data_IF_582071021183
#
_entry.id   IF_582071021183
#
_cell.length_a   1.000
_cell.length_b   1.000
_cell.length_c   1.000
_cell.angle_alpha   90.00
_cell.angle_beta   90.00
_cell.angle_gamma   90.00
#
_symmetry.space_group_name_H-M   'P 1'
#
loop_
_entity.id
_entity.type
_entity.pdbx_description
1 polymer ?
#
# COMPACT_ATOMS: atom_id res chain seq x y z
N UNK A 1 -5.61 -28.54 -10.76
CA UNK A 1 -6.60 -28.05 -10.90
C UNK A 1 -6.86 -26.56 -11.10
N UNK A 2 -6.98 -25.69 -11.57
CA UNK A 2 -7.00 -24.27 -11.77
C UNK A 2 -8.69 -24.41 -11.62
N UNK A 3 -9.09 -23.73 -10.22
CA UNK A 3 -9.92 -23.63 -9.31
C UNK A 3 -10.59 -22.08 -9.91
N UNK A 4 -11.51 -21.74 -10.72
CA UNK A 4 -12.37 -20.68 -11.17
C UNK A 4 -13.21 -20.16 -9.93
N UNK A 5 -12.67 -18.69 -9.60
CA UNK A 5 -13.43 -18.18 -8.88
C UNK A 5 -15.00 -18.06 -9.08
N UNK A 6 -15.71 -18.14 -8.41
CA UNK A 6 -17.28 -17.91 -8.57
C UNK A 6 -17.48 -16.54 -8.51
N UNK A 7 -18.64 -16.50 -8.90
CA UNK A 7 -19.20 -14.89 -9.27
C UNK A 7 -19.06 -13.91 -7.80
N UNK A 8 -19.84 -14.30 -7.08
CA UNK A 8 -20.04 -14.83 -5.42
C UNK A 8 -18.45 -14.16 -4.89
N UNK A 9 -17.36 -14.87 -5.09
CA UNK A 9 -16.12 -14.54 -4.83
C UNK A 9 -15.25 -13.27 -5.57
N UNK A 10 -15.55 -13.37 -6.55
CA UNK A 10 -15.33 -11.71 -7.41
C UNK A 10 -16.10 -10.58 -6.74
N UNK A 11 -17.20 -10.53 -6.58
CA UNK A 11 -17.65 -9.58 -6.22
C UNK A 11 -17.51 -9.52 -4.81
N UNK A 12 -16.65 -10.58 -3.90
CA UNK A 12 -16.43 -10.13 -2.93
C UNK A 12 -15.38 -9.16 -2.65
N UNK A 13 -14.02 -9.67 -3.59
CA UNK A 13 -13.00 -9.14 -3.99
C UNK A 13 -13.00 -7.60 -4.19
N UNK A 14 -13.80 -7.57 -5.39
CA UNK A 14 -14.20 -6.25 -5.78
C UNK A 14 -14.50 -5.02 -4.80
N UNK A 15 -15.05 -5.59 -3.86
CA UNK A 15 -16.03 -4.86 -2.73
C UNK A 15 -14.84 -4.17 -1.66
N UNK A 16 -13.95 -5.59 -1.39
CA UNK A 16 -13.00 -5.41 -0.63
C UNK A 16 -11.90 -4.33 -1.65
N UNK A 17 -11.73 -4.41 -2.49
CA UNK A 17 -10.96 -3.19 -3.22
C UNK A 17 -11.18 -1.99 -3.14
N UNK A 18 -12.49 -1.83 -3.67
CA UNK A 18 -13.25 -0.57 -3.44
C UNK A 18 -13.09 -0.14 -1.89
N UNK A 19 -13.22 -0.69 -0.99
CA UNK A 19 -13.24 -0.50 0.44
C UNK A 19 -11.72 0.32 0.86
N UNK A 20 -10.76 -0.48 0.72
CA UNK A 20 -9.65 -0.50 0.97
C UNK A 20 -8.66 1.07 0.48
N UNK A 21 -9.75 1.12 -1.24
CA UNK A 21 -8.96 2.35 -2.09
C UNK A 21 -10.41 3.72 -1.41
N UNK A 22 -10.98 3.27 -0.33
CA UNK A 22 -11.71 4.91 0.05
C UNK A 22 -12.91 5.10 -0.84
N UNK A 23 -13.16 4.09 -1.83
CA UNK A 23 -14.11 4.27 -3.17
C UNK A 23 -15.89 3.69 -2.91
N UNK A 24 -16.96 4.75 -2.88
CA UNK A 24 -18.01 4.67 -2.83
C UNK A 24 -18.63 3.34 -3.85
N UNK A 25 -19.41 3.17 -3.90
CA UNK A 25 -20.06 2.19 -4.83
C UNK A 25 -20.57 3.51 -6.19
N UNK A 26 -20.91 4.45 -5.95
CA UNK A 26 -21.49 5.47 -6.73
C UNK A 26 -19.89 5.61 -7.76
N UNK A 27 -18.64 5.66 -7.28
CA UNK A 27 -17.63 6.13 -7.66
C UNK A 27 -17.56 5.25 -8.77
N UNK A 28 -17.40 3.82 -8.34
CA UNK A 28 -17.25 2.58 -9.09
C UNK A 28 -18.07 2.97 -9.97
N UNK A 29 -19.43 3.18 -9.97
CA UNK A 29 -20.30 2.93 -10.98
C UNK A 29 -19.84 4.36 -12.07
N UNK A 30 -19.48 5.06 -11.55
CA UNK A 30 -18.63 5.97 -12.90
C UNK A 30 -17.72 5.52 -13.38
N UNK A 31 -16.89 4.97 -12.88
CA UNK A 31 -15.58 4.60 -13.48
C UNK A 31 -15.89 3.55 -14.97
N UNK A 32 -16.71 2.69 -14.29
CA UNK A 32 -17.01 1.62 -15.35
C UNK A 32 -18.60 2.13 -16.21
N UNK A 33 -18.95 3.73 -16.01
CA UNK A 33 -19.72 3.63 -16.55
C UNK A 33 -21.21 2.96 -16.72
N UNK A 34 -21.68 2.20 -15.59
CA UNK A 34 -22.53 1.46 -15.39
C UNK A 34 -23.74 2.34 -14.11
N UNK A 35 -24.99 1.69 -14.11
CA UNK A 35 -25.54 2.28 -12.86
C UNK A 35 -24.84 1.76 -11.53
N UNK A 36 -25.11 2.38 -10.39
CA UNK A 36 -24.68 1.90 -9.18
C UNK A 36 -25.62 0.52 -8.83
N UNK A 37 -26.66 0.20 -9.05
CA UNK A 37 -27.11 -0.87 -8.80
C UNK A 37 -26.65 -2.21 -9.84
N UNK A 38 -26.14 -1.98 -10.28
CA UNK A 38 -24.96 -3.07 -11.23
C UNK A 38 -24.05 -3.09 -10.59
N UNK A 39 -23.56 -2.21 -9.82
CA UNK A 39 -22.01 -2.14 -8.84
C UNK A 39 -22.51 -3.11 -7.70
N UNK A 40 -23.60 -3.29 -7.28
CA UNK A 40 -24.26 -3.41 -5.96
C UNK A 40 -24.46 -5.47 -6.23
N UNK A 41 -24.97 -5.75 -7.74
CA UNK A 41 -24.93 -6.35 -8.17
C UNK A 41 -23.93 -7.13 -8.31
N UNK A 42 -22.71 -6.52 -8.83
CA UNK A 42 -21.28 -7.10 -9.04
C UNK A 42 -21.21 -7.96 -8.09
N UNK A 43 -21.44 -6.59 -6.56
CA UNK A 43 -20.46 -7.13 -5.64
C UNK A 43 -21.19 -8.14 -4.99
N UNK A 44 -22.29 -8.72 -5.21
CA UNK A 44 -23.29 -9.80 -4.50
C UNK A 44 -22.96 -10.91 -5.50
N UNK A 45 -22.72 -10.68 -6.24
CA UNK A 45 -21.85 -11.63 -7.58
C UNK A 45 -23.18 -12.54 -8.39
N UNK A 46 -24.39 -11.39 -8.46
CA UNK A 46 -25.75 -11.70 -9.10
C UNK A 46 -25.44 -11.06 -11.05
N UNK A 47 -24.46 -10.31 -10.69
CA UNK A 47 -23.48 -10.20 -12.11
C UNK A 47 -22.52 -10.13 -12.60
N UNK A 48 -22.09 -10.64 -13.22
CA UNK A 48 -20.71 -10.75 -14.00
C UNK A 48 -20.03 -9.43 -14.16
N UNK A 49 -18.58 -9.40 -13.77
CA UNK A 49 -17.88 -8.26 -14.59
C UNK A 49 -17.53 -9.35 -15.78
N UNK A 50 -17.48 -8.18 -16.77
CA UNK A 50 -16.84 -8.06 -17.98
C UNK A 50 -15.33 -7.59 -18.16
N UNK A 51 -14.49 -8.67 -18.73
CA UNK A 51 -13.38 -8.14 -19.35
C UNK A 51 -12.82 -6.30 -19.50
N UNK A 52 -13.59 -5.85 -20.17
CA UNK A 52 -13.54 -4.43 -20.53
C UNK A 52 -13.64 -4.07 -18.92
N UNK A 53 -14.78 -3.85 -18.44
CA UNK A 53 -15.31 -3.45 -17.02
C UNK A 53 -13.70 -3.40 -15.91
N UNK A 54 -13.58 -5.08 -16.07
CA UNK A 54 -12.39 -5.62 -15.12
C UNK A 54 -10.74 -4.32 -15.52
N UNK A 55 -10.56 -4.65 -16.58
CA UNK A 55 -9.52 -3.75 -17.25
C UNK A 55 -9.49 -2.30 -17.01
N UNK A 56 -10.95 -2.00 -16.82
CA UNK A 56 -10.85 -0.54 -16.43
C UNK A 56 -10.87 -0.34 -14.96
N UNK A 57 -11.01 -1.30 -14.35
CA UNK A 57 -10.97 -1.00 -12.74
C UNK A 57 -9.72 -1.30 -12.34
N UNK A 58 -8.85 -2.45 -12.83
CA UNK A 58 -7.67 -2.70 -12.69
C UNK A 58 -6.52 -1.51 -12.99
N UNK A 59 -6.96 -0.70 -14.33
CA UNK A 59 -5.97 0.43 -14.41
C UNK A 59 -6.47 1.49 -13.44
N UNK A 60 -7.91 1.58 -12.75
CA UNK A 60 -8.37 2.27 -12.31
C UNK A 60 -7.78 2.57 -10.71
N UNK A 61 -7.95 1.35 -10.59
CA UNK A 61 -7.58 0.79 -8.91
C UNK A 61 -6.07 0.46 -8.60
N UNK A 62 -5.07 0.36 -9.42
CA UNK A 62 -4.04 -0.26 -9.63
C UNK A 62 -3.75 -1.63 -9.27
N UNK A 63 -4.78 -2.58 -9.84
CA UNK A 63 -4.40 -4.10 -9.35
C UNK A 63 -4.17 -4.95 -10.89
N UNK A 64 -3.36 -6.01 -10.62
CA UNK A 64 -3.49 -7.00 -11.71
C UNK A 64 -4.97 -7.90 -12.01
N UNK A 65 -5.21 -7.67 -13.25
CA UNK A 65 -6.51 -8.13 -13.77
C UNK A 65 -6.56 -9.83 -13.47
N UNK A 66 -4.99 -10.62 -13.81
CA UNK A 66 -4.79 -12.27 -14.07
C UNK A 66 -4.62 -12.34 -11.95
N UNK A 67 -4.66 -10.96 -11.31
CA UNK A 67 -4.52 -11.72 -9.99
C UNK A 67 -5.84 -11.28 -9.59
N UNK A 68 -6.51 -10.92 -9.82
CA UNK A 68 -8.23 -10.57 -9.80
C UNK A 68 -8.95 -11.95 -9.85
N UNK A 69 -8.48 -12.51 -10.69
CA UNK A 69 -8.99 -13.35 -11.72
C UNK A 69 -8.49 -14.82 -10.57
N UNK A 70 -7.60 -14.84 -10.04
CA UNK A 70 -6.64 -16.17 -9.26
C UNK A 70 -7.37 -16.64 -7.93
N UNK A 71 -7.68 -17.60 -8.18
CA UNK A 71 -7.71 -18.75 -7.10
C UNK A 71 -7.45 -18.68 -5.66
N UNK A 72 -6.20 -18.25 -5.42
CA UNK A 72 -5.65 -17.95 -4.06
C UNK A 72 -5.60 -16.84 -3.44
N UNK A 73 -7.17 -16.11 -3.75
CA UNK A 73 -7.64 -15.34 -2.77
C UNK A 73 -8.72 -15.98 -1.93
N UNK A 74 -8.00 -16.43 -0.29
CA UNK A 74 -9.58 -16.24 0.39
C UNK A 74 -9.61 -15.41 1.18
N UNK A 75 -10.81 -14.61 0.83
CA UNK A 75 -10.70 -13.59 1.51
C UNK A 75 -10.97 -13.42 3.06
N UNK A 76 -9.86 -13.00 3.69
CA UNK A 76 -10.06 -13.19 5.46
C UNK A 76 -11.33 -12.24 6.08
N UNK A 77 -12.32 -12.14 5.75
CA UNK A 77 -13.38 -11.56 6.65
C UNK A 77 -14.36 -12.39 7.31
N UNK A 78 -13.22 -12.52 8.61
CA UNK A 78 -13.99 -13.27 9.96
C UNK A 78 -13.07 -12.50 11.14
N UNK A 79 -13.46 -11.95 11.48
CA UNK A 79 -13.60 -11.33 12.69
C UNK A 79 -13.78 -12.46 14.00
N UNK A 80 -13.44 -13.42 14.19
CA UNK A 80 -13.12 -14.31 14.95
C UNK A 80 -12.17 -13.80 16.11
N UNK A 81 -12.83 -13.46 17.30
CA UNK A 81 -12.18 -13.59 18.50
C UNK A 81 -11.74 -14.51 18.63
N UNK A 82 -10.72 -15.54 18.95
CA UNK A 82 -10.42 -16.06 19.35
C UNK A 82 -9.09 -16.47 20.45
N UNK A 83 -9.67 -16.80 21.52
CA UNK A 83 -9.09 -16.66 23.34
C UNK A 83 -7.72 -17.59 22.74
N UNK A 84 -6.73 -17.02 22.55
CA UNK A 84 -5.56 -17.89 23.14
C UNK A 84 -5.02 -18.96 24.08
N UNK A 85 -5.13 -19.75 24.18
CA UNK A 85 -4.36 -20.43 25.03
C UNK A 85 -2.93 -20.18 25.29
N UNK A 86 -2.18 -19.85 26.36
CA UNK A 86 -0.95 -19.35 26.56
C UNK A 86 0.08 -21.19 26.04
N UNK A 87 0.82 -20.78 25.61
CA UNK A 87 1.64 -21.83 25.06
C UNK A 87 3.29 -21.26 25.17
N UNK A 88 3.92 -21.37 26.20
CA UNK A 88 5.37 -20.68 27.03
C UNK A 88 5.86 -21.25 25.51
N UNK A 89 6.58 -21.42 24.75
CA UNK A 89 8.34 -21.84 24.06
C UNK A 89 8.61 -20.50 24.01
N UNK A 90 9.85 -20.93 24.89
CA UNK A 90 11.26 -20.32 24.36
C UNK A 90 11.51 -20.08 22.67
N UNK A 91 11.85 -19.62 22.15
CA UNK A 91 12.25 -19.61 21.46
C UNK A 91 13.23 -17.89 21.65
N UNK A 92 14.38 -18.09 22.04
CA UNK A 92 15.05 -17.08 22.37
C UNK A 92 15.52 -15.96 20.87
N UNK A 93 15.28 -14.77 21.30
CA UNK A 93 15.53 -13.76 20.64
C UNK A 93 16.11 -13.85 19.21
N UNK A 94 14.64 -13.65 18.55
CA UNK A 94 14.58 -12.35 17.61
C UNK A 94 14.43 -11.30 18.05
N UNK A 95 15.22 -10.21 17.96
CA UNK A 95 15.04 -8.77 18.30
C UNK A 95 13.49 -8.30 17.27
N UNK A 96 12.49 -8.99 17.78
CA UNK A 96 10.97 -7.98 16.94
C UNK A 96 10.94 -6.88 17.72
N UNK A 97 11.51 -6.48 16.90
CA UNK A 97 10.86 -4.66 16.87
C UNK A 97 9.82 -4.22 16.53
N UNK A 98 8.90 -4.77 17.35
CA UNK A 98 7.62 -4.75 16.87
C UNK A 98 7.28 -2.86 16.39
N UNK A 99 6.70 -2.80 15.21
CA UNK A 99 6.64 -1.60 15.13
C UNK A 99 6.00 -0.63 16.00
N UNK A 100 6.34 0.47 16.16
CA UNK A 100 5.56 1.34 17.58
C UNK A 100 5.37 2.84 16.05
N UNK A 101 4.29 2.77 16.31
CA UNK A 101 3.71 4.33 15.44
C UNK A 101 4.42 5.58 16.22
N UNK A 102 5.29 6.09 15.49
CA UNK A 102 5.55 7.51 15.86
C UNK A 102 4.39 8.86 15.33
N UNK A 103 3.33 8.79 15.74
CA UNK A 103 2.12 9.31 14.79
C UNK A 103 2.37 10.56 14.29
N UNK A 104 3.42 11.29 14.90
CA UNK A 104 3.48 13.06 14.63
C UNK A 104 4.86 12.87 13.45
N UNK A 105 5.58 12.01 13.44
CA UNK A 105 6.55 11.78 12.34
C UNK A 105 5.55 11.40 11.05
N UNK A 106 4.71 10.32 11.07
CA UNK A 106 3.71 10.05 10.02
C UNK A 106 3.29 10.99 9.30
N UNK A 107 2.28 11.47 10.40
CA UNK A 107 1.72 12.91 9.87
C UNK A 107 2.48 14.21 9.01
N UNK A 108 3.82 14.15 9.68
CA UNK A 108 4.88 15.02 8.62
C UNK A 108 5.25 14.64 7.44
N UNK A 109 5.47 13.25 7.32
CA UNK A 109 5.93 12.82 5.78
C UNK A 109 5.06 12.93 5.37
N UNK A 110 3.48 12.54 5.81
CA UNK A 110 2.40 11.93 4.95
C UNK A 110 2.15 13.55 4.17
N UNK A 111 2.23 15.02 4.98
CA UNK A 111 2.72 16.18 4.56
C UNK A 111 3.62 17.10 3.55
N UNK A 112 4.63 16.62 3.42
CA UNK A 112 5.79 16.64 2.95
C UNK A 112 5.92 15.78 1.39
N UNK A 113 5.14 14.45 1.60
CA UNK A 113 4.87 13.48 0.52
C UNK A 113 3.91 14.84 -0.40
N UNK A 114 2.68 14.86 0.09
CA UNK A 114 1.53 15.66 -0.70
C UNK A 114 1.57 17.20 -1.03
N UNK A 115 2.91 17.18 0.25
CA UNK A 115 2.82 19.08 -0.09
C UNK A 115 3.91 18.52 -2.07
N UNK A 116 4.78 17.98 -1.72
CA UNK A 116 5.74 17.84 -3.11
C UNK A 116 5.12 17.10 -3.86
N UNK A 117 4.38 16.27 -4.11
CA UNK A 117 4.04 15.31 -5.41
C UNK A 117 2.12 15.84 -5.44
N UNK A 118 1.37 15.97 -4.79
CA UNK A 118 0.29 16.30 -4.30
C UNK A 118 -0.82 17.32 -5.56
N UNK A 119 0.33 18.26 -6.40
CA UNK A 119 -0.25 18.22 -7.50
C UNK A 119 -0.13 17.60 -8.69
N UNK A 120 0.38 16.50 -8.67
CA UNK A 120 0.80 15.41 -9.53
C UNK A 120 -0.94 14.89 -10.21
N UNK A 121 -0.35 14.84 -11.51
CA UNK A 121 -2.23 14.51 -12.04
C UNK A 121 -2.44 12.97 -11.40
N UNK A 122 -1.43 12.18 -11.07
CA UNK A 122 -1.84 10.80 -10.95
C UNK A 122 -1.63 10.29 -9.09
N UNK A 123 -1.12 11.27 -8.27
CA UNK A 123 -1.18 11.03 -7.24
C UNK A 123 -2.71 11.15 -5.95
N UNK A 124 -2.51 9.95 -5.96
CA UNK A 124 -3.45 9.25 -5.37
C UNK A 124 -3.08 8.62 -4.38
N UNK A 125 -4.04 8.22 -3.42
CA UNK A 125 -4.21 7.29 -2.10
C UNK A 125 -2.76 6.12 -2.20
N UNK A 126 -3.58 5.41 -3.01
CA UNK A 126 -2.61 4.03 -3.84
C UNK A 126 -1.12 4.54 -3.85
N UNK A 127 -0.66 5.53 -4.81
CA UNK A 127 0.41 6.46 -4.96
C UNK A 127 0.94 6.25 -3.56
N UNK A 128 0.06 7.32 -2.78
CA UNK A 128 0.77 7.55 -1.24
C UNK A 128 1.23 6.30 -0.65
N UNK A 129 0.33 5.30 -0.32
CA UNK A 129 0.55 3.99 0.31
C UNK A 129 1.79 3.24 0.17
N UNK A 130 1.96 3.63 -1.38
CA UNK A 130 3.86 2.64 -1.59
C UNK A 130 4.57 3.64 -1.44
N UNK A 131 4.32 5.11 -1.75
CA UNK A 131 5.53 5.97 -0.90
C UNK A 131 6.10 5.98 0.11
N UNK A 132 5.25 5.90 0.90
CA UNK A 132 5.25 5.96 2.52
C UNK A 132 5.49 4.74 2.75
N UNK A 133 5.32 3.09 1.88
CA UNK A 133 5.82 2.00 2.25
C UNK A 133 7.76 2.06 2.05
N UNK A 134 7.66 2.85 0.72
CA UNK A 134 9.18 2.86 0.13
C UNK A 134 10.24 3.35 1.55
N UNK A 135 9.30 4.74 1.58
CA UNK A 135 9.88 5.60 2.78
C UNK A 135 10.30 4.93 4.15
N UNK A 136 9.60 4.01 4.58
CA UNK A 136 9.30 3.16 5.78
C UNK A 136 11.26 2.45 5.54
N UNK A 137 10.90 1.27 4.50
CA UNK A 137 11.85 0.16 4.02
C UNK A 137 12.96 0.71 3.64
N UNK A 138 12.96 1.76 3.14
CA UNK A 138 13.96 2.37 2.57
C UNK A 138 15.25 3.28 3.71
N UNK A 139 14.26 3.55 4.90
CA UNK A 139 15.34 3.98 5.81
C UNK A 139 15.65 3.02 6.62
N UNK A 140 14.56 1.92 6.80
CA UNK A 140 14.94 0.70 7.72
C UNK A 140 15.91 -0.15 7.25
N UNK A 141 16.30 -0.20 5.68
CA UNK A 141 17.17 -0.74 5.35
C UNK A 141 18.70 0.20 5.22
N UNK A 142 18.91 1.54 5.35
CA UNK A 142 20.09 1.98 5.76
C UNK A 142 20.36 2.55 7.01
N UNK A 143 19.68 2.72 8.02
CA UNK A 143 19.79 3.24 9.34
C UNK A 143 19.71 2.26 10.27
N UNK A 144 18.40 0.80 10.12
CA UNK A 144 18.25 -0.08 10.87
C UNK A 144 16.98 0.84 12.15
N UNK A 145 16.33 1.82 11.53
CA UNK A 145 15.84 2.42 12.65
C UNK A 145 14.57 2.78 11.78
N UNK A 146 13.04 2.50 12.71
CA UNK A 146 11.87 3.00 11.42
C UNK A 146 11.79 3.96 11.30
N UNK A 147 11.30 5.00 10.62
CA UNK A 147 11.35 6.03 10.18
C UNK A 147 9.93 6.28 10.43
N UNK A 148 8.38 6.23 10.44
CA UNK A 148 7.37 6.39 10.83
C UNK A 148 6.68 4.77 11.54
N UNK A 149 7.25 4.24 12.00
CA UNK A 149 7.01 2.53 12.64
C UNK A 149 5.45 2.46 12.35
N UNK A 150 5.24 2.60 11.20
CA UNK A 150 3.89 1.99 10.77
C UNK A 150 3.70 0.46 10.38
N UNK A 151 2.97 -0.11 10.76
CA UNK A 151 2.60 -1.56 10.64
C UNK A 151 1.99 -1.95 9.21
N UNK A 152 2.96 -2.92 8.23
CA UNK A 152 1.76 -2.78 6.85
C UNK A 152 1.97 -4.64 6.88
N UNK A 153 0.99 -4.83 6.46
CA UNK A 153 0.37 -6.27 6.13
C UNK A 153 0.11 -6.21 4.86
N UNK A 154 0.33 -7.89 4.20
CA UNK A 154 0.79 -8.35 2.69
C UNK A 154 -0.70 -7.99 2.08
N UNK A 155 -1.24 -7.20 1.37
CA UNK A 155 -2.22 -7.43 0.48
C UNK A 155 -2.25 -7.97 -0.56
N UNK A 156 -3.29 -8.18 -1.52
CA UNK A 156 -3.18 -8.45 -2.95
C UNK A 156 -2.87 -7.94 -3.67
N UNK A 157 -2.73 -6.67 -3.72
CA UNK A 157 -2.60 -5.61 -4.50
C UNK A 157 -1.39 -4.44 -4.10
N UNK A 158 -0.55 -4.88 -3.02
CA UNK A 158 0.46 -4.23 -1.95
C UNK A 158 0.80 -4.67 -1.05
N UNK A 159 1.90 -3.47 -0.06
CA UNK A 159 1.47 -3.33 1.12
C UNK A 159 0.12 -2.68 1.72
N UNK A 160 -0.28 -2.90 2.69
CA UNK A 160 -1.44 -2.28 3.04
C UNK A 160 -1.33 -1.71 4.84
N UNK A 161 -0.78 -0.44 4.46
CA UNK A 161 -0.76 0.11 6.31
C UNK A 161 -1.82 0.15 7.17
N UNK A 162 -1.79 -0.65 8.18
CA UNK A 162 -2.91 -0.21 9.54
C UNK A 162 -3.43 0.81 9.90
N UNK A 163 -4.61 1.19 9.56
CA UNK A 163 -5.39 2.29 10.14
C UNK A 163 -5.37 3.63 8.88
N UNK A 164 -4.99 3.61 7.88
CA UNK A 164 -4.02 4.38 7.33
C UNK A 164 -5.04 5.50 7.00
N UNK A 165 -6.78 4.70 6.53
CA UNK A 165 -7.60 5.50 6.35
C UNK A 165 -7.78 6.37 7.21
N UNK A 166 -8.13 5.94 8.69
CA UNK A 166 -8.23 6.22 10.05
C UNK A 166 -7.48 7.45 10.09
N UNK A 167 -6.29 7.53 10.05
CA UNK A 167 -5.32 8.66 9.77
C UNK A 167 -6.00 10.06 9.11
N UNK A 168 -5.96 9.48 7.64
CA UNK A 168 -6.03 10.48 6.91
C UNK A 168 -7.44 11.48 6.98
N UNK A 169 -8.46 10.89 7.28
CA UNK A 169 -9.62 10.87 7.63
C UNK A 169 -9.54 12.38 9.42
N UNK A 170 -8.52 11.55 9.94
CA UNK A 170 -8.56 12.75 11.38
C UNK A 170 -7.49 13.77 11.02
N UNK A 171 -6.34 14.01 10.08
CA UNK A 171 -5.85 14.81 9.47
C UNK A 171 -6.40 15.77 8.41
N UNK A 172 -7.68 15.20 7.51
CA UNK A 172 -8.57 15.56 6.86
C UNK A 172 -9.10 16.60 8.09
N UNK A 173 -10.20 15.65 8.74
CA UNK A 173 -10.50 16.93 10.20
C UNK A 173 -10.40 17.95 11.00
N UNK A 174 -9.00 17.58 11.05
CA UNK A 174 -8.19 18.51 11.76
C UNK A 174 -7.72 19.81 10.47
N UNK A 175 -7.78 19.71 9.58
CA UNK A 175 -7.76 21.03 8.62
C UNK A 175 -5.92 20.74 8.12
N UNK A 176 -5.25 19.30 8.35
CA UNK A 176 -4.11 19.10 8.22
C UNK A 176 -3.97 18.78 6.41
N UNK A 177 -4.81 18.25 6.34
CA UNK A 177 -5.04 17.33 5.17
C UNK A 177 -6.76 17.89 4.14
N UNK A 178 -6.56 18.14 2.92
CA UNK A 178 -7.78 18.32 2.12
C UNK A 178 -7.62 17.04 1.07
N UNK A 179 -9.27 16.74 1.08
CA UNK A 179 -9.12 15.58 0.53
C UNK A 179 -10.41 16.09 -1.16
N UNK A 180 -9.70 15.43 -2.19
CA UNK A 180 -10.09 16.10 -3.14
C UNK A 180 -10.59 14.80 -4.29
N UNK A 181 -11.42 15.21 -4.59
CA UNK A 181 -12.30 13.99 -5.79
C UNK A 181 -11.95 14.33 -7.34
N UNK A 182 -11.43 13.86 -8.02
CA UNK A 182 -10.67 14.43 -8.76
C UNK A 182 -10.89 13.47 -9.87
N UNK A 183 -10.43 13.77 -11.28
CA UNK A 183 -10.76 12.68 -12.51
C UNK A 183 -9.50 12.84 -12.98
N UNK A 184 -8.79 11.79 -13.85
CA UNK A 184 -7.88 11.63 -14.47
C UNK A 184 -7.99 10.59 -15.76
N UNK A 185 -7.74 11.53 -17.08
CA UNK A 185 -8.37 10.60 -18.25
C UNK A 185 -9.76 10.13 -18.33
N UNK A 186 -10.76 10.91 -17.00
CA UNK A 186 -12.39 9.81 -17.59
C UNK A 186 -12.27 8.94 -16.08
N UNK A 187 -11.33 8.59 -15.16
CA UNK A 187 -11.15 7.90 -14.23
C UNK A 187 -11.23 8.54 -12.78
N UNK A 188 -11.81 8.42 -11.69
CA UNK A 188 -12.56 9.47 -10.57
C UNK A 188 -11.31 8.62 -9.74
N UNK A 189 -10.34 9.48 -9.00
CA UNK A 189 -9.56 9.45 -8.14
C UNK A 189 -9.51 10.34 -6.58
N UNK A 190 -9.24 9.69 -5.64
CA UNK A 190 -9.31 10.19 -4.61
C UNK A 190 -7.29 11.18 -4.18
N UNK A 191 -7.51 12.29 -4.29
CA UNK A 191 -6.42 13.21 -3.35
C UNK A 191 -6.10 13.94 -2.37
N UNK A 192 -4.98 14.03 -1.80
CA UNK A 192 -4.77 15.00 -0.77
C UNK A 192 -3.94 15.76 -1.17
N UNK A 193 -4.22 16.89 -0.58
CA UNK A 193 -3.35 18.23 -0.76
C UNK A 193 -3.30 18.37 0.38
N UNK A 194 -1.83 18.96 1.31
CA UNK A 194 -1.50 19.33 2.49
C UNK A 194 -2.38 20.82 2.55
N UNK A 195 -3.45 21.05 4.14
CA UNK A 195 -4.02 21.79 4.47
C UNK A 195 -2.83 23.10 5.42
N UNK A 196 -1.64 22.30 5.79
CA UNK A 196 -0.90 22.85 6.44
C UNK A 196 0.70 22.37 5.56
N UNK A 197 1.41 23.32 5.68
CA UNK A 197 3.20 23.00 5.89
C UNK A 197 3.55 21.82 6.52
N UNK A 198 4.51 20.83 6.19
CA UNK A 198 4.94 19.70 7.22
C UNK A 198 5.90 20.58 7.88
N UNK A 199 5.82 20.53 9.24
CA UNK A 199 6.67 20.15 10.39
C UNK A 199 8.60 19.99 9.99
N UNK A 200 9.00 20.23 9.29
CA UNK A 200 10.39 19.34 8.83
C UNK A 200 11.06 19.38 10.15
N UNK A 201 11.26 19.50 11.53
CA UNK A 201 11.86 19.43 12.45
C UNK A 201 11.43 18.61 13.19
N UNK A 202 10.71 17.62 12.87
CA UNK A 202 10.11 16.46 13.20
C UNK A 202 11.11 15.41 12.38
N UNK A 203 11.92 15.69 10.90
CA UNK A 203 12.59 14.94 10.75
C UNK A 203 13.91 15.03 10.25
N UNK A 204 14.89 14.41 10.75
CA UNK A 204 16.69 14.36 10.63
C UNK A 204 16.87 14.31 9.13
N UNK A 205 18.25 15.13 9.01
CA UNK A 205 18.56 15.08 7.54
C UNK A 205 18.70 13.89 6.96
N UNK A 206 19.37 13.12 7.55
CA UNK A 206 19.10 11.52 6.73
C UNK A 206 17.44 11.19 6.37
N UNK A 207 16.53 10.89 7.15
CA UNK A 207 14.81 10.57 6.95
C UNK A 207 14.69 11.87 5.98
N UNK A 208 14.86 13.08 6.19
CA UNK A 208 14.45 13.78 4.71
C UNK A 208 14.98 13.12 3.47
N UNK A 209 17.00 12.76 3.49
CA UNK A 209 17.18 12.41 2.36
C UNK A 209 16.24 11.06 1.95
N UNK A 210 16.34 10.37 2.30
CA UNK A 210 15.86 9.12 2.26
C UNK A 210 14.17 9.45 1.42
N UNK A 211 13.39 9.76 2.32
CA UNK A 211 12.22 10.34 1.34
C UNK A 211 12.43 11.61 0.34
N UNK A 212 12.72 12.13 0.13
CA UNK A 212 13.96 12.78 -1.17
C UNK A 212 13.62 12.13 -2.22
N UNK A 213 14.70 11.22 -2.06
CA UNK A 213 15.16 9.68 -3.09
C UNK A 213 14.25 9.17 -3.92
N UNK A 214 12.63 8.74 -2.68
CA UNK A 214 12.12 7.78 -2.87
C UNK A 214 11.08 8.86 -3.99
N UNK A 215 10.85 9.86 -3.47
CA UNK A 215 10.03 10.82 -4.10
C UNK A 215 10.76 11.45 -5.71
N UNK A 216 11.76 11.40 -6.06
CA UNK A 216 12.75 11.78 -6.60
C UNK A 216 12.71 10.56 -8.16
N UNK A 217 12.72 9.19 -7.50
CA UNK A 217 12.53 8.16 -8.14
C UNK A 217 11.31 8.11 -8.68
N UNK A 218 10.16 7.81 -7.63
CA UNK A 218 9.06 6.89 -7.61
C UNK A 218 7.45 8.03 -8.05
N UNK A 219 8.01 9.42 -7.45
CA UNK A 219 6.84 9.94 -7.61
C UNK A 219 5.83 10.32 -8.93
N UNK A 220 7.08 9.69 -10.55
CA UNK A 220 6.21 9.76 -11.50
C UNK A 220 5.70 8.42 -12.18
N UNK A 221 5.43 7.68 -11.07
CA UNK A 221 5.44 6.46 -11.86
C UNK A 221 3.83 6.44 -11.56
N UNK A 222 3.15 5.24 -12.63
CA UNK A 222 1.53 4.76 -12.37
C UNK A 222 2.01 3.94 -11.09
N UNK A 223 0.66 3.99 -10.26
CA UNK A 223 0.27 3.13 -9.45
C UNK A 223 0.59 2.21 -9.35
N UNK A 224 -0.01 1.73 -10.40
CA UNK A 224 0.41 0.15 -10.91
C UNK A 224 1.44 -0.54 -11.11
N UNK A 225 2.22 0.46 -11.89
CA UNK A 225 3.42 0.25 -11.85
C UNK A 225 4.46 -0.30 -10.86
N UNK A 226 4.22 1.12 -10.07
CA UNK A 226 4.62 1.21 -8.32
C UNK A 226 4.02 -0.16 -7.75
N UNK A 227 2.99 -0.49 -7.89
CA UNK A 227 2.48 -1.97 -6.93
C UNK A 227 3.29 -3.26 -7.34
N UNK A 228 3.42 -3.03 -9.16
CA UNK A 228 3.90 -4.36 -9.87
C UNK A 228 5.94 -4.81 -8.75
N UNK A 229 6.24 -2.97 -8.70
CA UNK A 229 7.65 -2.85 -7.82
C UNK A 229 7.64 -3.47 -6.38
N UNK A 230 6.93 -2.53 -5.89
CA UNK A 230 6.68 -3.18 -4.31
C UNK A 230 6.48 -4.72 -4.12
N UNK A 231 5.28 -5.45 -4.78
CA UNK A 231 5.48 -6.93 -4.78
C UNK A 231 5.97 -7.62 -5.17
N UNK A 232 7.30 -6.72 -5.64
CA UNK A 232 8.31 -8.07 -6.13
C UNK A 232 9.57 -7.83 -5.93
N UNK A 233 9.02 -6.96 -4.30
CA UNK A 233 10.22 -6.74 -2.87
C UNK A 233 10.29 -8.24 -2.39
N UNK A 234 11.64 -8.29 -1.87
CA UNK A 234 11.65 -9.48 -0.75
C UNK A 234 10.94 -9.51 0.71
N UNK A 235 10.41 -8.29 1.33
CA UNK A 235 9.63 -7.93 2.12
C UNK A 235 7.90 -8.76 2.03
N UNK A 236 7.65 -8.45 0.45
CA UNK A 236 6.51 -8.99 0.05
C UNK A 236 6.49 -10.33 -0.20
N UNK A 237 7.75 -10.69 -1.23
CA UNK A 237 7.64 -12.01 -1.51
C UNK A 237 7.84 -13.21 -0.20
N UNK A 238 8.33 -12.91 0.76
CA UNK A 238 8.66 -13.59 2.11
C UNK A 238 7.53 -13.31 2.69
N UNK A 239 6.35 -12.25 3.03
CA UNK A 239 5.74 -12.30 3.91
C UNK A 239 4.07 -13.27 2.87
N UNK A 240 3.34 -14.18 4.36
CA UNK A 240 2.06 -14.52 3.53
C UNK A 240 0.69 -13.46 3.47
N UNK A 241 -0.13 -13.92 2.41
CA UNK A 241 -1.32 -12.61 2.15
C UNK A 241 -1.61 -12.65 4.21
N UNK A 242 -2.28 -11.36 4.26
CA UNK A 242 -2.69 -10.75 5.18
C UNK A 242 -1.81 -10.96 6.59
N UNK A 243 -0.95 -11.14 6.42
CA UNK A 243 0.33 -11.29 7.34
C UNK A 243 0.85 -9.70 7.34
N UNK A 244 1.50 -9.28 8.40
CA UNK A 244 2.19 -8.38 9.01
C UNK A 244 3.85 -8.62 7.93
N UNK A 245 4.23 -7.47 7.09
CA UNK A 245 5.48 -7.41 6.92
C UNK A 245 6.59 -6.86 7.52
N UNK A 246 7.21 -7.94 7.57
CA UNK A 246 8.69 -7.88 9.00
C UNK A 246 9.83 -6.55 8.49
N UNK A 247 10.38 -5.66 9.05
CA UNK A 247 10.87 -4.29 8.73
C UNK A 247 12.05 -4.95 7.95
N UNK A 248 12.75 -6.08 8.67
CA UNK A 248 13.62 -7.21 8.83
C UNK A 248 14.23 -7.13 7.18
N UNK A 249 12.61 -7.72 6.90
CA UNK A 249 13.05 -8.40 5.09
C UNK A 249 13.70 -7.45 4.46
N UNK A 250 13.45 -6.18 4.33
CA UNK A 250 14.59 -5.41 3.91
C UNK A 250 15.90 -5.31 3.76
N UNK A 251 16.50 -5.91 4.51
CA UNK A 251 17.97 -6.03 4.24
C UNK A 251 18.11 -7.62 3.47
N UNK A 252 17.18 -8.13 2.98
CA UNK A 252 17.35 -9.27 2.38
C UNK A 252 16.45 -8.75 0.79
N UNK A 253 16.21 -7.59 0.47
CA UNK A 253 15.95 -7.17 -0.97
C UNK A 253 17.40 -7.97 -2.10
N UNK A 254 17.04 -7.96 -3.58
CA UNK A 254 17.79 -8.03 -4.39
C UNK A 254 18.40 -6.92 -4.74
N UNK A 255 19.61 -6.55 -5.85
CA UNK A 255 20.49 -5.72 -5.83
C UNK A 255 19.64 -4.82 -7.00
N UNK A 256 18.31 -5.07 -7.62
CA UNK A 256 17.42 -4.44 -7.97
C UNK A 256 16.42 -3.12 -7.10
N UNK A 257 15.98 -3.48 -6.00
CA UNK A 257 15.15 -3.34 -4.81
C UNK A 257 16.17 -2.25 -3.61
N UNK A 258 17.20 -2.94 -3.49
CA UNK A 258 18.14 -2.81 -2.42
C UNK A 258 18.83 -0.78 -2.24
N UNK A 259 18.74 -0.32 -1.44
CA UNK A 259 19.24 1.26 -1.16
C UNK A 259 20.43 1.09 -0.59
N UNK A 260 21.26 0.09 -0.19
CA UNK A 260 21.88 -0.07 0.28
C UNK A 260 23.29 -0.75 -0.33
N UNK A 261 24.19 0.28 -0.75
CA UNK A 261 25.54 -1.18 -1.50
C UNK A 261 26.67 -1.61 -0.49
N UNK A 262 25.87 -2.97 -0.67
CA UNK A 262 27.06 -3.69 -0.13
C UNK A 262 27.94 -3.96 -0.55
N UNK A 263 29.26 -3.97 -0.41
CA UNK A 263 30.51 -3.65 -0.96
C UNK A 263 30.66 -5.41 -1.17
N UNK A 264 30.61 -6.05 -1.95
CA UNK A 264 30.81 -7.40 -2.31
C UNK A 264 31.90 -7.69 -3.04
N UNK A 265 33.12 -6.91 -2.48
CA UNK A 265 34.54 -6.78 -3.54
C UNK A 265 35.31 -7.78 -2.26
N UNK A 266 34.66 -8.20 -0.99
CA UNK A 266 35.40 -9.21 -0.23
C UNK A 266 36.18 -10.46 -0.92
N UNK A 267 35.68 -10.44 -1.65
CA UNK A 267 36.06 -12.28 -2.62
C UNK A 267 37.11 -11.82 -3.68
N UNK A 268 36.93 -10.92 -4.32
CA UNK A 268 37.90 -10.74 -5.95
C UNK A 268 39.57 -10.74 -5.86
N UNK A 269 39.99 -11.00 -4.41
CA UNK A 269 41.31 -10.54 -4.21
C UNK A 269 42.24 -11.89 -3.79
N UNK A 270 41.44 -13.32 -3.32
CA UNK A 270 42.08 -14.26 -3.43
C UNK A 270 42.25 -15.51 -4.90
N UNK A 271 42.01 -14.91 -5.92
CA UNK A 271 42.14 -15.94 -7.08
C UNK A 271 43.50 -15.52 -7.72
#
# INVERSE_FOLDING_TARGET
>A
MNRQLTPQQLGKKLKGIRMESGFSQEDIARMLQISRSSVVQIEKGNRQISAIELSMLSEALGFSADEFLSAEYEASTTMSIVEEPDVETDLEVMRDSVPKLKRAKLETVILYITGRCGALPRMDVNLLINLLYLCDFNHYELHEEQLTGLLYTKQTYGPSPENINGILKEMEKDGKLQRFKGNYKGIPLIKYLPGVHANLMNLSAAEKEVIDRVLEQFSHWPASALNAYTRDEMPLKATKQGEAIGYELAFYREQGHSVRIYDDDWYKDEL
#
